data_IF_174642476044
#
_entry.id   IF_174642476044
#
_cell.length_a   1.000
_cell.length_b   1.000
_cell.length_c   1.000
_cell.angle_alpha   90.00
_cell.angle_beta   90.00
_cell.angle_gamma   90.00
#
_symmetry.space_group_name_H-M   'P 1'
#
loop_
_entity.id
_entity.type
_entity.pdbx_description
1 polymer ?
#
# COMPACT_ATOMS: atom_id res chain seq x y z
N UNK A 1 -21.49 -5.19 -8.96
CA UNK A 1 -21.17 -6.39 -8.81
C UNK A 1 -20.51 -7.06 -7.67
N UNK A 2 -20.87 -8.10 -6.92
CA UNK A 2 -20.38 -9.35 -6.54
C UNK A 2 -19.36 -9.86 -7.27
N UNK A 3 -18.13 -10.36 -6.45
CA UNK A 3 -16.82 -11.26 -6.35
C UNK A 3 -17.65 -12.31 -6.94
N UNK A 4 -17.39 -13.04 -7.86
CA UNK A 4 -18.13 -14.43 -8.52
C UNK A 4 -17.89 -15.75 -7.28
N UNK A 5 -18.67 -15.87 -6.59
CA UNK A 5 -18.89 -17.25 -5.42
C UNK A 5 -17.66 -18.12 -6.01
N UNK A 6 -17.21 -18.44 -6.75
CA UNK A 6 -16.55 -19.34 -7.81
C UNK A 6 -15.00 -19.21 -7.38
N UNK A 7 -14.69 -17.63 -6.92
CA UNK A 7 -13.42 -17.31 -6.43
C UNK A 7 -12.84 -17.48 -5.26
N UNK A 8 -11.80 -18.11 -4.53
CA UNK A 8 -11.52 -18.10 -3.18
C UNK A 8 -11.70 -16.46 -2.57
N UNK A 9 -12.01 -16.93 -1.07
CA UNK A 9 -12.46 -15.48 -0.46
C UNK A 9 -11.40 -14.81 -0.38
N UNK A 10 -10.00 -14.86 -0.86
CA UNK A 10 -8.95 -13.60 -1.32
C UNK A 10 -8.42 -14.06 -2.54
N UNK A 11 -9.12 -13.48 -3.37
CA UNK A 11 -8.56 -13.66 -5.17
C UNK A 11 -7.09 -13.61 -5.33
N UNK A 12 -6.66 -14.26 -6.28
CA UNK A 12 -5.21 -13.75 -7.04
C UNK A 12 -5.18 -12.41 -7.46
N UNK A 13 -4.16 -11.52 -7.57
CA UNK A 13 -4.54 -10.92 -8.78
C UNK A 13 -5.12 -11.08 -10.56
N UNK A 14 -4.41 -12.51 -10.57
CA UNK A 14 -5.27 -12.49 -12.08
C UNK A 14 -7.10 -12.85 -11.64
N UNK A 15 -7.31 -13.16 -10.44
CA UNK A 15 -8.61 -13.08 -10.84
C UNK A 15 -9.71 -11.73 -10.47
N UNK A 16 -8.62 -11.20 -10.00
CA UNK A 16 -9.27 -9.74 -9.23
C UNK A 16 -8.84 -9.05 -11.13
N UNK A 17 -7.98 -8.79 -11.67
CA UNK A 17 -7.99 -8.40 -12.77
C UNK A 17 -9.35 -8.93 -13.72
N UNK A 18 -9.51 -10.73 -13.92
CA UNK A 18 -10.56 -10.89 -14.50
C UNK A 18 -12.08 -9.97 -14.23
N UNK A 19 -12.11 -10.07 -12.47
CA UNK A 19 -13.76 -9.69 -12.00
C UNK A 19 -13.76 -8.00 -12.62
N UNK A 20 -12.58 -7.07 -12.99
CA UNK A 20 -12.50 -5.84 -13.19
C UNK A 20 -12.65 -5.75 -14.88
N UNK A 21 -12.58 -6.87 -15.44
CA UNK A 21 -12.58 -6.92 -16.70
C UNK A 21 -14.20 -7.26 -17.12
N UNK A 22 -14.81 -7.91 -15.99
CA UNK A 22 -16.12 -8.23 -16.51
C UNK A 22 -16.83 -7.19 -15.91
N UNK A 23 -16.65 -6.22 -14.85
CA UNK A 23 -17.18 -5.50 -14.05
C UNK A 23 -17.35 -4.37 -15.46
N UNK A 24 -16.37 -3.98 -16.51
CA UNK A 24 -16.13 -3.30 -17.60
C UNK A 24 -17.22 -3.52 -18.50
N UNK A 25 -17.07 -4.61 -19.12
CA UNK A 25 -18.33 -5.35 -19.91
C UNK A 25 -19.46 -5.34 -19.56
N UNK A 26 -19.77 -5.94 -18.42
CA UNK A 26 -21.30 -5.74 -17.71
C UNK A 26 -21.74 -4.31 -17.62
N UNK A 27 -20.93 -3.34 -17.40
CA UNK A 27 -21.74 -1.86 -17.52
C UNK A 27 -21.15 -1.12 -18.34
N UNK A 28 -20.47 -2.45 -19.72
CA UNK A 28 -20.48 -1.28 -21.09
C UNK A 28 -19.29 -0.70 -21.18
N UNK A 29 -18.60 -0.04 -20.20
CA UNK A 29 -17.70 1.30 -20.05
C UNK A 29 -16.67 0.87 -20.70
N UNK A 30 -16.20 1.91 -21.77
CA UNK A 30 -15.25 2.32 -22.15
C UNK A 30 -13.98 2.66 -22.30
N UNK A 31 -13.13 2.50 -21.01
CA UNK A 31 -11.91 3.17 -20.75
C UNK A 31 -11.00 3.19 -22.21
N UNK A 32 -10.61 4.48 -21.87
CA UNK A 32 -9.41 4.75 -22.79
C UNK A 32 -8.27 4.73 -22.57
N UNK A 33 -7.49 3.30 -22.54
CA UNK A 33 -6.48 2.83 -21.81
C UNK A 33 -5.06 3.03 -22.50
N UNK A 34 -4.04 3.15 -21.71
CA UNK A 34 -2.26 3.68 -22.04
C UNK A 34 -2.53 5.30 -22.74
N UNK A 35 -3.57 6.05 -22.00
CA UNK A 35 -3.69 8.03 -22.15
C UNK A 35 -3.17 7.97 -20.99
N UNK A 36 -2.00 8.35 -21.09
CA UNK A 36 -1.18 9.48 -20.08
C UNK A 36 -2.03 11.13 -19.78
N UNK A 37 -2.63 11.50 -18.56
CA UNK A 37 -2.68 12.92 -18.22
C UNK A 37 -1.48 13.40 -17.49
N UNK A 38 -1.41 14.27 -18.32
CA UNK A 38 0.18 15.31 -18.09
C UNK A 38 -0.11 16.23 -17.24
N UNK A 39 -1.40 16.58 -17.76
CA UNK A 39 -2.27 18.04 -16.88
C UNK A 39 -3.42 18.38 -17.17
N UNK A 40 -4.00 18.65 -16.29
CA UNK A 40 -5.27 19.48 -15.67
C UNK A 40 -5.41 20.83 -15.46
N UNK A 41 -6.23 21.49 -15.73
CA UNK A 41 -6.54 23.01 -15.82
C UNK A 41 -7.91 23.53 -15.68
N UNK A 42 -8.23 24.06 -14.82
CA UNK A 42 -9.59 24.50 -15.51
C UNK A 42 -9.33 26.20 -15.62
N UNK A 43 -10.64 26.31 -16.80
CA UNK A 43 -10.27 27.58 -17.96
C UNK A 43 -11.88 28.59 -17.26
N UNK A 44 -11.77 29.14 -16.41
CA UNK A 44 -12.64 30.27 -15.46
C UNK A 44 -13.46 31.16 -17.12
N UNK A 45 -13.02 31.52 -17.89
CA UNK A 45 -13.91 32.10 -19.29
C UNK A 45 -14.66 30.99 -19.98
N UNK A 46 -14.32 29.69 -20.02
CA UNK A 46 -15.28 28.94 -20.40
C UNK A 46 -15.72 27.79 -19.31
N UNK A 47 -15.85 28.35 -18.04
CA UNK A 47 -16.12 27.64 -17.06
C UNK A 47 -15.96 25.81 -17.01
N UNK A 48 -15.08 25.58 -17.35
CA UNK A 48 -14.73 23.83 -18.21
C UNK A 48 -13.10 24.05 -18.11
N UNK A 49 -12.90 22.38 -17.07
CA UNK A 49 -11.78 21.86 -17.20
C UNK A 49 -11.01 22.01 -18.61
N UNK A 50 -9.79 22.03 -18.33
CA UNK A 50 -9.22 21.46 -19.80
C UNK A 50 -7.89 19.96 -19.85
N UNK A 51 -7.83 19.32 -20.39
CA UNK A 51 -7.11 18.19 -20.02
C UNK A 51 -6.13 17.82 -21.17
N UNK A 52 -5.01 17.75 -20.57
CA UNK A 52 -3.61 17.50 -21.66
C UNK A 52 -3.35 16.08 -21.41
N UNK A 53 -4.05 15.42 -22.53
CA UNK A 53 -3.16 13.92 -22.18
C UNK A 53 -2.26 13.22 -23.22
N UNK A 54 -1.62 11.91 -23.48
CA UNK A 54 -0.81 11.41 -24.32
C UNK A 54 -0.91 9.93 -24.87
N UNK A 55 -1.78 9.81 -25.74
CA UNK A 55 -1.64 8.64 -26.05
C UNK A 55 0.07 7.87 -26.26
N UNK A 56 0.39 6.70 -25.69
CA UNK A 56 1.49 6.21 -24.97
C UNK A 56 1.73 5.03 -26.25
N UNK A 57 0.39 4.73 -27.24
CA UNK A 57 0.55 3.87 -28.31
C UNK A 57 1.13 4.67 -29.82
N UNK A 58 0.12 5.37 -29.83
CA UNK A 58 0.92 6.60 -31.16
C UNK A 58 2.04 7.65 -31.13
N UNK A 59 2.05 8.24 -29.30
CA UNK A 59 3.18 9.49 -29.17
C UNK A 59 2.17 10.70 -29.33
N UNK A 60 0.98 10.55 -29.75
CA UNK A 60 -0.25 12.06 -30.23
C UNK A 60 -0.50 12.74 -28.99
N UNK A 61 -0.61 13.64 -29.32
CA UNK A 61 -1.15 14.54 -27.89
C UNK A 61 -2.94 14.80 -28.30
N UNK A 62 -3.22 14.58 -26.85
CA UNK A 62 -4.53 14.68 -27.12
C UNK A 62 -5.19 15.93 -26.02
N UNK A 63 -6.47 16.48 -26.71
CA UNK A 63 -6.86 17.34 -25.16
C UNK A 63 -8.82 17.22 -25.16
N UNK A 64 -8.79 17.27 -23.89
CA UNK A 64 -9.98 17.01 -23.75
C UNK A 64 -10.63 17.96 -23.14
N UNK A 65 -12.08 18.42 -23.35
CA UNK A 65 -12.68 19.70 -22.47
C UNK A 65 -13.89 19.10 -21.64
N UNK A 66 -13.86 19.66 -20.04
CA UNK A 66 -15.19 18.48 -19.55
C UNK A 66 -15.78 19.87 -18.85
N UNK A 67 -16.74 19.41 -17.77
CA UNK A 67 -17.56 20.81 -16.85
C UNK A 67 -16.86 20.06 -15.84
N UNK A 68 -16.87 18.83 -15.38
CA UNK A 68 -16.55 17.91 -14.14
C UNK A 68 -15.41 16.91 -14.66
N UNK A 69 -14.56 17.17 -13.34
CA UNK A 69 -12.78 15.83 -13.33
C UNK A 69 -13.27 15.36 -12.13
N UNK A 70 -12.98 14.17 -12.74
CA UNK A 70 -13.12 13.42 -11.05
C UNK A 70 -11.81 12.84 -11.35
N UNK A 71 -10.63 12.53 -9.75
CA UNK A 71 -9.57 12.61 -9.73
C UNK A 71 -9.75 11.10 -9.57
N UNK A 72 -8.98 9.70 -9.98
CA UNK A 72 -9.24 8.75 -9.38
C UNK A 72 -7.51 7.54 -9.44
N UNK A 73 -6.51 8.74 -9.54
CA UNK A 73 -5.12 8.43 -9.95
C UNK A 73 -4.81 7.27 -8.72
N UNK A 74 -5.53 6.86 -7.62
CA UNK A 74 -5.31 5.95 -6.18
C UNK A 74 -3.96 7.06 -5.63
N UNK A 75 -3.62 6.88 -5.08
CA UNK A 75 -3.11 7.21 -3.39
C UNK A 75 -1.60 6.98 -3.42
N UNK A 76 -1.09 5.96 -4.46
CA UNK A 76 -0.21 5.14 -4.26
C UNK A 76 1.01 4.58 -5.50
N UNK A 77 1.14 6.20 -6.00
CA UNK A 77 2.10 6.02 -7.11
C UNK A 77 2.99 6.51 -7.07
N UNK A 78 3.53 6.99 -6.40
CA UNK A 78 5.20 7.47 -6.34
C UNK A 78 5.94 6.61 -5.16
N UNK A 79 7.09 6.21 -5.71
CA UNK A 79 8.03 5.23 -4.68
C UNK A 79 8.79 6.20 -3.49
N UNK A 80 8.49 5.79 -2.62
CA UNK A 80 9.21 7.25 -1.45
C UNK A 80 10.61 5.93 -0.82
N UNK A 81 11.21 6.80 -1.96
CA UNK A 81 12.82 6.21 -1.27
C UNK A 81 13.14 7.40 -0.24
N UNK A 82 13.31 7.06 1.47
CA UNK A 82 14.15 7.88 1.95
C UNK A 82 15.50 8.28 2.05
N UNK A 83 15.65 9.55 1.88
CA UNK A 83 17.15 10.74 1.79
C UNK A 83 18.11 9.79 2.59
N UNK A 84 19.23 8.86 2.29
CA UNK A 84 19.97 7.72 3.40
C UNK A 84 21.00 8.62 3.05
N UNK A 85 21.94 8.84 4.30
CA UNK A 85 23.09 9.35 4.11
C UNK A 85 24.04 8.08 3.34
N UNK A 86 24.91 8.63 2.30
CA UNK A 86 26.05 7.73 1.15
C UNK A 86 25.41 6.41 0.60
N UNK A 87 23.74 6.77 0.29
CA UNK A 87 22.96 5.74 -0.17
C UNK A 87 23.58 5.45 -1.59
N UNK A 88 24.41 6.59 -2.08
CA UNK A 88 25.09 7.01 -3.34
C UNK A 88 26.17 6.29 -3.73
N UNK A 89 26.39 5.77 -2.59
CA UNK A 89 28.05 4.86 -2.82
C UNK A 89 27.66 3.72 -2.40
N UNK A 90 26.42 2.39 -2.25
CA UNK A 90 26.09 1.58 -2.53
C UNK A 90 26.51 1.14 -3.84
N UNK A 91 27.02 -0.17 -3.49
CA UNK A 91 27.81 -0.62 -5.26
C UNK A 91 26.74 -2.04 -5.20
N UNK A 92 25.64 -2.09 -4.62
CA UNK A 92 24.40 -3.26 -5.10
C UNK A 92 23.47 -2.60 -5.44
N UNK A 93 22.49 -3.63 -5.69
CA UNK A 93 21.14 -3.53 -6.39
C UNK A 93 19.95 -2.41 -5.10
N UNK A 94 19.54 -1.23 -5.66
CA UNK A 94 18.89 -0.73 -4.78
C UNK A 94 17.37 -0.77 -5.64
N UNK A 95 16.39 -1.32 -4.93
CA UNK A 95 15.12 -1.30 -5.63
C UNK A 95 13.79 -0.42 -4.47
N UNK A 96 12.68 -0.13 -4.80
CA UNK A 96 11.20 -0.20 -4.54
C UNK A 96 10.78 -1.21 -5.02
N UNK A 97 9.79 -1.26 -3.69
CA UNK A 97 8.73 -2.24 -3.38
C UNK A 97 7.99 -2.41 -4.92
N UNK A 98 7.33 -1.54 -5.58
CA UNK A 98 7.15 -1.34 -6.82
C UNK A 98 7.74 -1.66 -8.16
N UNK A 99 9.02 -1.70 -8.13
CA UNK A 99 9.50 -2.62 -8.55
C UNK A 99 10.31 -3.89 -8.66
N UNK A 100 10.09 -4.84 -7.96
CA UNK A 100 10.00 -5.83 -7.09
C UNK A 100 8.92 -7.07 -7.58
N UNK A 101 9.66 -8.07 -8.16
CA UNK A 101 8.59 -8.65 -8.99
C UNK A 101 8.91 -10.43 -8.38
N UNK A 102 10.08 -10.67 -8.17
CA UNK A 102 10.21 -11.81 -7.43
C UNK A 102 11.45 -12.22 -6.94
N UNK A 103 11.57 -13.24 -5.93
CA UNK A 103 12.80 -13.40 -5.18
C UNK A 103 13.90 -14.24 -5.72
N UNK A 104 13.31 -15.18 -7.21
CA UNK A 104 14.70 -16.03 -7.62
C UNK A 104 15.93 -15.63 -8.19
N UNK A 105 15.80 -14.13 -8.65
CA UNK A 105 17.07 -13.17 -9.20
C UNK A 105 18.03 -13.04 -7.54
N UNK A 106 17.44 -12.83 -6.47
CA UNK A 106 18.06 -12.66 -5.43
C UNK A 106 18.61 -14.35 -4.57
N UNK A 107 18.75 -15.11 -5.11
CA UNK A 107 18.89 -16.16 -4.19
C UNK A 107 20.42 -16.24 -3.71
N UNK A 108 20.86 -16.47 -2.82
CA UNK A 108 22.19 -16.30 -1.49
C UNK A 108 22.52 -15.08 -2.04
N UNK A 109 22.10 -14.34 -2.13
CA UNK A 109 22.35 -12.89 -1.80
C UNK A 109 22.12 -12.29 -0.70
N UNK A 110 22.52 -11.38 0.03
CA UNK A 110 22.20 -10.69 1.50
C UNK A 110 21.26 -9.12 0.86
N UNK A 111 19.70 -9.67 1.43
CA UNK A 111 18.78 -8.49 0.86
C UNK A 111 18.69 -8.00 2.40
N UNK A 112 18.69 -6.62 2.31
CA UNK A 112 17.77 -5.98 3.55
C UNK A 112 16.37 -5.31 2.86
N UNK A 113 15.34 -5.77 2.98
CA UNK A 113 14.30 -5.13 2.73
C UNK A 113 14.18 -4.14 3.69
N UNK A 114 13.65 -2.70 3.52
CA UNK A 114 13.50 -1.44 4.87
C UNK A 114 12.29 -1.43 4.64
N UNK A 115 11.41 -1.61 5.52
CA UNK A 115 10.07 -1.52 6.15
C UNK A 115 9.48 -2.62 6.16
N UNK A 116 8.28 -2.44 7.21
CA UNK A 116 7.66 -3.84 7.95
C UNK A 116 5.86 -3.62 7.62
N UNK A 117 5.64 -2.87 6.69
CA UNK A 117 4.44 -3.16 6.45
C UNK A 117 4.26 -4.14 5.69
N UNK A 118 2.88 -4.46 5.29
CA UNK A 118 2.61 -6.02 4.70
C UNK A 118 3.25 -5.69 3.10
N UNK A 119 3.71 -4.82 2.60
CA UNK A 119 4.58 -5.46 0.99
C UNK A 119 6.06 -5.76 1.56
N UNK A 120 6.55 -5.05 2.52
CA UNK A 120 8.10 -5.06 3.24
C UNK A 120 7.50 -6.85 3.80
N UNK A 121 6.71 -7.19 4.42
CA UNK A 121 6.59 -8.59 5.09
C UNK A 121 6.77 -9.39 4.06
N UNK A 122 5.89 -9.28 3.25
CA UNK A 122 5.52 -10.38 1.82
C UNK A 122 6.85 -10.61 1.08
N UNK A 123 7.76 -9.07 0.95
CA UNK A 123 8.39 -9.48 0.04
C UNK A 123 9.65 -10.48 0.93
N UNK A 124 9.89 -10.01 2.32
CA UNK A 124 11.03 -10.76 2.64
C UNK A 124 10.56 -12.17 2.81
N UNK A 125 9.30 -12.70 3.06
CA UNK A 125 8.94 -13.86 3.28
C UNK A 125 9.33 -14.61 1.56
N UNK A 126 9.15 -13.93 0.14
CA UNK A 126 9.27 -14.46 -0.87
C UNK A 126 10.84 -14.66 -0.90
N UNK A 127 11.61 -13.62 -0.71
CA UNK A 127 13.01 -13.78 -0.71
C UNK A 127 13.31 -14.73 0.26
N UNK A 128 13.18 -14.59 1.33
CA UNK A 128 13.50 -16.07 2.20
C UNK A 128 12.89 -17.66 1.46
N UNK A 129 12.00 -17.43 0.63
CA UNK A 129 11.56 -18.67 0.11
C UNK A 129 12.45 -19.25 -1.28
N UNK A 130 12.76 -17.94 -1.58
CA UNK A 130 13.67 -18.08 -2.59
C UNK A 130 15.13 -18.13 -2.44
N UNK A 131 15.38 -18.39 -1.50
CA UNK A 131 17.00 -18.73 -0.82
C UNK A 131 18.06 -17.45 -0.86
N UNK A 132 17.49 -16.33 -0.66
CA UNK A 132 18.03 -15.11 -0.27
C UNK A 132 18.07 -15.46 1.06
N UNK A 133 19.25 -14.28 1.77
CA UNK A 133 19.51 -14.57 3.00
C UNK A 133 19.11 -12.74 2.99
N UNK A 134 17.64 -12.92 3.79
CA UNK A 134 17.20 -12.10 4.11
C UNK A 134 17.05 -11.05 5.89
N UNK A 135 17.27 -10.31 5.69
CA UNK A 135 16.94 -8.52 6.62
C UNK A 135 16.19 -8.12 6.77
N UNK A 136 14.98 -7.95 7.48
CA UNK A 136 14.16 -6.45 7.22
C UNK A 136 14.19 -5.79 8.25
N UNK A 137 14.23 -4.50 8.47
CA UNK A 137 14.26 -3.22 9.10
C UNK A 137 12.83 -3.01 9.87
N UNK A 138 12.50 -3.10 11.49
CA UNK A 138 11.56 -3.21 11.40
C UNK A 138 11.66 -1.72 12.79
N UNK A 139 11.35 -0.54 11.93
CA UNK A 139 11.36 0.73 13.19
C UNK A 139 10.26 0.82 14.49
N UNK A 140 9.56 0.51 13.74
CA UNK A 140 8.23 0.83 14.23
C UNK A 140 7.27 -0.26 14.79
N UNK A 141 6.63 -0.20 16.26
CA UNK A 141 5.41 -1.10 16.55
C UNK A 141 4.78 -1.59 15.55
N UNK A 142 4.08 -2.89 15.48
CA UNK A 142 3.94 -3.24 14.34
C UNK A 142 2.95 -4.39 15.24
N UNK A 143 1.25 -4.48 14.74
CA UNK A 143 0.38 -5.54 14.74
C UNK A 143 0.65 -6.66 13.85
N UNK A 144 0.28 -8.00 14.24
CA UNK A 144 0.41 -8.83 13.63
C UNK A 144 -0.36 -9.98 13.61
N UNK A 145 -1.53 -10.11 12.47
CA UNK A 145 -2.82 -10.98 12.50
C UNK A 145 -2.41 -11.70 11.32
N UNK A 146 -3.07 -12.47 11.48
CA UNK A 146 -3.93 -13.69 10.54
C UNK A 146 -4.64 -13.24 9.52
N UNK A 147 -5.13 -13.86 8.37
CA UNK A 147 -6.31 -13.60 7.20
C UNK A 147 -7.47 -14.16 8.30
N UNK A 148 -7.26 -15.03 8.79
CA UNK A 148 -8.55 -16.06 9.57
C UNK A 148 -8.92 -14.86 10.37
N UNK A 149 -8.12 -14.20 11.25
CA UNK A 149 -8.15 -13.03 12.38
C UNK A 149 -8.73 -11.67 12.19
N UNK A 150 -8.32 -11.18 10.84
CA UNK A 150 -8.90 -9.93 10.38
C UNK A 150 -10.06 -10.47 10.07
N UNK A 151 -10.53 -11.71 8.59
CA UNK A 151 -11.64 -12.19 8.61
C UNK A 151 -13.15 -12.00 9.60
N UNK A 152 -12.73 -12.75 11.05
CA UNK A 152 -13.37 -13.11 12.29
C UNK A 152 -13.66 -11.38 12.73
N UNK A 153 -12.83 -10.66 13.22
CA UNK A 153 -12.66 -9.34 13.41
C UNK A 153 -14.03 -8.76 12.75
N UNK A 154 -13.75 -8.35 11.33
CA UNK A 154 -14.55 -7.80 10.92
C UNK A 154 -15.65 -8.61 10.32
N UNK A 155 -16.09 -9.48 10.85
CA UNK A 155 -17.97 -10.46 11.04
C UNK A 155 -18.31 -9.99 12.24
N UNK A 156 -17.47 -9.65 13.21
CA UNK A 156 -17.69 -9.43 14.73
C UNK A 156 -18.07 -8.11 15.18
N UNK A 157 -17.28 -7.09 14.34
CA UNK A 157 -17.79 -5.96 14.12
C UNK A 157 -18.94 -5.25 13.94
N UNK A 158 -20.12 -6.49 12.92
CA UNK A 158 -21.65 -6.27 12.67
C UNK A 158 -22.48 -6.53 14.31
N UNK A 159 -21.84 -6.95 15.15
CA UNK A 159 -22.73 -7.45 15.98
C UNK A 159 -22.18 -7.20 17.78
N UNK A 160 -20.89 -6.82 17.35
CA UNK A 160 -20.74 -6.36 18.67
C UNK A 160 -19.56 -5.31 18.36
N UNK A 161 -19.65 -4.60 20.11
CA UNK A 161 -18.81 -3.49 20.10
C UNK A 161 -17.32 -3.49 19.52
N UNK A 162 -16.82 -1.92 19.18
CA UNK A 162 -15.31 -2.01 18.72
C UNK A 162 -14.59 -2.06 19.64
N UNK A 163 -14.64 -2.00 20.65
CA UNK A 163 -13.30 -1.86 21.69
C UNK A 163 -13.47 -3.45 22.40
N UNK A 164 -14.96 -4.34 22.18
CA UNK A 164 -14.84 -5.40 22.28
C UNK A 164 -13.91 -6.39 21.24
N UNK A 165 -14.21 -6.17 19.88
CA UNK A 165 -13.32 -7.01 18.90
C UNK A 165 -11.90 -6.42 18.95
N UNK A 166 -11.86 -5.28 19.39
CA UNK A 166 -10.50 -5.19 19.11
C UNK A 166 -9.46 -5.70 20.29
N UNK A 167 -10.24 -5.57 21.55
CA UNK A 167 -9.29 -6.38 22.52
C UNK A 167 -9.24 -7.95 22.46
N UNK A 168 -10.44 -8.44 21.88
CA UNK A 168 -10.55 -9.64 21.41
C UNK A 168 -9.38 -10.35 20.54
N UNK A 169 -9.42 -9.30 19.17
CA UNK A 169 -8.42 -10.01 18.39
C UNK A 169 -7.30 -9.41 18.67
N UNK A 170 -6.74 -8.28 19.29
CA UNK A 170 -5.61 -8.51 19.91
C UNK A 170 -5.02 -9.79 21.10
N UNK A 171 -5.91 -9.98 22.06
CA UNK A 171 -5.40 -11.35 22.83
C UNK A 171 -5.05 -12.80 21.68
N UNK A 172 -5.86 -12.35 20.76
CA UNK A 172 -6.05 -13.96 19.87
C UNK A 172 -4.29 -13.40 19.42
N UNK A 173 -4.05 -12.22 18.57
CA UNK A 173 -2.71 -11.98 18.69
C UNK A 173 -1.94 -12.71 18.99
N UNK A 174 -1.68 -12.18 20.58
CA UNK A 174 -0.41 -12.31 21.89
C UNK A 174 -0.69 -13.90 21.32
N UNK A 175 -1.84 -14.55 21.35
CA UNK A 175 -1.58 -15.88 21.99
C UNK A 175 -0.79 -16.82 20.48
N UNK A 176 -1.49 -16.32 19.35
CA UNK A 176 -0.77 -17.26 18.35
C UNK A 176 0.66 -16.82 17.70
N UNK A 177 0.78 -15.29 17.43
CA UNK A 177 2.28 -14.71 17.49
C UNK A 177 2.84 -14.36 18.66
N UNK A 178 2.63 -14.71 19.92
CA UNK A 178 3.50 -14.84 21.10
C UNK A 178 4.48 -13.04 21.81
N UNK A 179 5.04 -12.79 22.58
CA UNK A 179 6.13 -12.09 22.62
C UNK A 179 6.93 -11.54 21.37
N UNK A 180 6.67 -10.69 20.74
CA UNK A 180 7.03 -10.32 19.27
C UNK A 180 8.64 -9.84 19.74
N UNK A 181 8.96 -9.38 21.43
CA UNK A 181 10.41 -8.50 21.62
C UNK A 181 11.34 -8.63 21.54
N UNK A 182 10.74 -10.73 21.58
CA UNK A 182 12.47 -11.45 21.23
C UNK A 182 12.38 -11.74 20.19
N UNK A 183 12.00 -11.55 19.52
CA UNK A 183 12.64 -11.40 17.43
C UNK A 183 12.30 -9.81 17.18
N UNK A 184 12.99 -8.91 18.18
CA UNK A 184 13.25 -7.63 17.27
C UNK A 184 11.88 -6.70 17.43
N UNK A 185 10.78 -6.92 17.42
CA UNK A 185 9.73 -6.62 17.10
C UNK A 185 8.82 -6.11 18.41
N UNK A 186 8.31 -4.93 18.16
CA UNK A 186 7.46 -4.87 19.24
C UNK A 186 6.02 -4.26 18.73
N UNK A 187 4.49 -5.02 19.84
CA UNK A 187 3.33 -5.05 19.18
C UNK A 187 3.22 -3.00 19.80
N UNK A 188 2.74 -2.64 19.49
CA UNK A 188 1.60 -0.99 19.96
C UNK A 188 0.61 -1.41 21.28
N UNK A 189 0.51 -0.14 21.94
CA UNK A 189 0.23 -0.15 23.08
C UNK A 189 -1.17 -0.39 22.84
N UNK A 190 -1.65 0.38 21.74
CA UNK A 190 -3.43 1.05 21.29
C UNK A 190 -3.31 -0.40 20.49
N UNK A 191 -4.70 -1.21 20.31
CA UNK A 191 -5.16 -2.16 19.48
C UNK A 191 -5.41 -1.93 17.91
N UNK A 192 -5.39 -2.93 17.24
CA UNK A 192 -4.64 -2.98 16.01
C UNK A 192 -5.89 -1.90 14.84
N UNK A 193 -6.93 -2.20 15.11
CA UNK A 193 -7.89 -1.09 14.52
C UNK A 193 -8.10 0.61 15.25
N UNK A 194 -7.76 0.49 16.04
CA UNK A 194 -7.48 2.22 16.52
C UNK A 194 -6.18 2.28 15.92
N UNK A 195 -5.21 1.77 16.02
CA UNK A 195 -3.84 2.17 15.31
C UNK A 195 -4.02 2.50 13.90
N UNK A 196 -4.74 1.78 13.29
CA UNK A 196 -5.21 1.78 11.78
C UNK A 196 -5.82 3.24 11.60
N UNK A 197 -7.21 3.44 12.46
CA UNK A 197 -8.12 4.44 12.34
C UNK A 197 -7.17 6.03 12.70
N UNK A 198 -5.98 6.26 13.68
CA UNK A 198 -5.49 7.36 14.16
C UNK A 198 -4.29 7.74 13.36
N UNK A 199 -3.70 6.43 12.87
CA UNK A 199 -2.67 6.58 12.46
C UNK A 199 -2.31 6.01 11.06
N UNK A 200 -3.07 5.91 10.31
CA UNK A 200 -3.18 5.10 9.32
C UNK A 200 -2.47 3.81 8.88
N UNK A 201 -1.81 3.19 10.16
CA UNK A 201 -1.31 2.36 10.19
C UNK A 201 -2.01 0.51 9.98
N UNK A 202 -1.91 0.32 8.93
CA UNK A 202 -2.25 -1.18 9.06
C UNK A 202 -1.89 -2.16 9.71
N UNK A 203 -2.47 -3.40 10.62
CA UNK A 203 -1.80 -4.14 10.76
C UNK A 203 -1.48 -5.46 9.92
N UNK A 204 -0.06 -5.13 10.05
CA UNK A 204 0.36 -6.82 8.93
C UNK A 204 -0.74 -7.94 8.91
N UNK A 205 -0.64 -8.59 7.56
CA UNK A 205 -1.77 -9.63 7.05
C UNK A 205 -0.31 -10.99 7.61
N UNK A 206 -0.21 -11.52 8.07
CA UNK A 206 0.76 -13.04 7.87
C UNK A 206 0.21 -14.07 7.31
N UNK A 207 1.22 -14.01 5.90
CA UNK A 207 0.57 -15.37 5.45
C UNK A 207 2.40 -16.34 5.83
N UNK A 208 2.70 -16.13 6.81
CA UNK A 208 4.09 -17.12 6.61
C UNK A 208 5.30 -16.41 6.96
N UNK A 209 5.42 -15.52 6.90
CA UNK A 209 6.57 -14.23 7.15
C UNK A 209 7.09 -14.41 9.02
N UNK A 210 6.16 -14.36 9.84
CA UNK A 210 6.78 -14.77 11.07
C UNK A 210 7.13 -15.73 11.37
N UNK A 211 6.71 -16.66 10.97
CA UNK A 211 7.58 -18.55 10.73
C UNK A 211 8.97 -18.12 10.40
N UNK A 212 9.30 -17.96 9.41
CA UNK A 212 10.56 -17.41 8.80
C UNK A 212 11.59 -16.52 9.85
N UNK A 213 10.69 -15.62 10.45
CA UNK A 213 11.45 -14.84 11.47
C UNK A 213 11.70 -15.56 12.44
N UNK A 214 10.83 -16.61 13.38
CA UNK A 214 10.87 -17.23 14.63
C UNK A 214 11.72 -18.47 13.90
N UNK A 215 12.23 -18.91 12.53
CA UNK A 215 13.28 -19.76 12.88
C UNK A 215 14.62 -19.44 12.68
N UNK A 216 14.59 -17.67 12.43
CA UNK A 216 15.73 -17.40 11.81
C UNK A 216 16.30 -17.22 10.36
N UNK A 217 15.29 -17.77 9.75
CA UNK A 217 15.72 -17.24 8.04
C UNK A 217 15.34 -15.81 8.08
N UNK A 218 14.63 -15.65 8.21
CA UNK A 218 14.73 -13.75 8.18
C UNK A 218 15.33 -12.76 9.57
N UNK A 219 15.81 -12.14 9.33
CA UNK A 219 16.81 -11.06 10.71
C UNK A 219 15.92 -10.23 10.75
N UNK A 220 15.44 -9.94 11.71
CA UNK A 220 14.96 -8.53 11.92
C UNK A 220 15.85 -7.56 12.77
N UNK A 221 15.70 -6.46 12.01
CA UNK A 221 16.85 -5.58 12.44
C UNK A 221 16.32 -4.43 13.17
N UNK A 222 15.96 -3.97 14.69
CA UNK A 222 14.94 -3.50 15.05
C UNK A 222 15.21 -1.76 14.79
N UNK A 223 16.33 -1.05 14.38
CA UNK A 223 17.36 0.06 14.14
C UNK A 223 16.82 0.17 12.74
N UNK A 224 16.73 1.78 12.35
CA UNK A 224 16.88 2.58 11.46
C UNK A 224 18.18 2.62 10.84
N UNK A 225 18.31 2.82 9.45
CA UNK A 225 19.46 2.55 8.95
C UNK A 225 19.99 4.30 9.18
N UNK A 226 21.43 4.73 9.47
CA UNK A 226 22.03 5.64 10.03
C UNK A 226 22.83 6.17 8.80
N UNK A 227 23.60 5.48 8.00
CA UNK A 227 24.27 5.73 7.09
C UNK A 227 24.34 4.48 6.02
N UNK A 228 25.09 4.83 4.84
CA UNK A 228 25.35 3.49 3.96
C UNK A 228 26.81 4.01 3.30
N UNK A 229 27.66 2.91 3.70
CA UNK A 229 29.15 3.22 2.63
C UNK A 229 29.78 1.84 2.15
N UNK A 230 29.85 1.82 0.33
CA UNK A 230 29.63 0.80 -0.09
C UNK A 230 28.70 -0.34 0.16
N UNK A 231 28.86 -1.19 0.49
CA UNK A 231 28.42 -2.36 0.58
C UNK A 231 27.65 -2.78 1.84
N UNK A 232 28.07 -1.95 3.16
CA UNK A 232 28.05 -1.72 4.21
C UNK A 232 26.95 -0.81 4.71
N UNK A 233 25.89 -0.97 5.51
CA UNK A 233 24.92 -0.50 6.18
C UNK A 233 25.29 -0.69 7.89
N UNK A 234 25.04 1.00 7.80
CA UNK A 234 25.29 1.17 9.74
C UNK A 234 23.76 1.98 9.86
N UNK A 235 23.39 1.26 10.72
CA UNK A 235 22.18 1.04 11.80
C UNK A 235 22.13 2.49 12.54
N UNK A 236 21.19 2.87 13.46
CA UNK A 236 21.18 4.07 14.24
C UNK A 236 22.02 3.21 15.95
N UNK A 237 21.59 1.78 16.34
CA UNK A 237 22.42 1.28 17.05
C UNK A 237 23.72 0.71 17.00
N UNK A 238 24.51 1.28 15.79
CA UNK A 238 25.64 1.23 15.71
C UNK A 238 25.87 -0.03 15.62
N UNK A 239 25.27 -1.02 14.84
CA UNK A 239 25.96 -2.20 14.12
C UNK A 239 26.02 -1.69 13.01
N UNK A 240 26.48 -2.90 11.98
CA UNK A 240 27.23 -2.73 10.94
C UNK A 240 26.99 -3.78 10.37
N UNK A 241 26.02 -4.04 8.87
CA UNK A 241 25.93 -5.56 8.56
C UNK A 241 26.40 -5.57 6.83
N UNK A 242 26.49 -6.18 6.18
CA UNK A 242 26.85 -6.05 4.38
C UNK A 242 26.08 -6.14 3.84
N UNK A 243 25.39 -5.49 2.92
CA UNK A 243 24.10 -6.31 2.03
C UNK A 243 24.98 -6.22 0.29
N UNK A 244 23.96 -7.05 -0.28
CA UNK A 244 24.39 -7.21 -1.65
C UNK A 244 23.26 -6.38 -2.19
N UNK A 245 21.94 -6.32 -1.86
CA UNK A 245 20.57 -5.49 -2.81
C UNK A 245 19.58 -4.73 -1.24
N UNK A 246 19.60 -3.44 -1.51
CA UNK A 246 18.48 -2.91 -0.84
C UNK A 246 16.81 -3.11 -1.48
N UNK A 247 15.91 -3.73 -0.75
CA UNK A 247 14.55 -3.14 -1.16
C UNK A 247 13.50 -2.46 -0.22
N UNK A 248 13.42 -0.91 -0.48
CA UNK A 248 12.92 -0.41 -0.03
C UNK A 248 11.30 -0.63 -0.02
N UNK A 249 10.62 -0.63 0.90
CA UNK A 249 9.20 -0.86 1.19
C UNK A 249 8.65 0.43 2.18
N UNK A 250 8.58 1.24 1.59
CA UNK A 250 9.00 2.18 2.77
C UNK A 250 7.37 2.75 2.26
N UNK A 251 6.57 2.12 1.48
CA UNK A 251 5.37 3.24 0.87
C UNK A 251 5.98 4.33 0.16
N UNK A 252 4.63 4.87 -0.26
CA UNK A 252 4.64 5.69 -1.30
C UNK A 252 3.93 6.98 -0.76
N UNK A 253 4.96 8.10 -1.69
CA UNK A 253 4.40 9.50 -1.69
C UNK A 253 3.32 9.90 -1.85
N UNK A 254 2.36 10.66 -0.95
CA UNK A 254 1.47 11.26 -1.11
C UNK A 254 2.11 12.31 -1.27
N UNK A 255 2.39 12.87 -2.87
CA UNK A 255 2.70 14.49 -3.07
C UNK A 255 1.23 14.97 -3.32
N UNK A 256 0.87 16.27 -3.59
CA UNK A 256 -0.07 16.92 -3.59
C UNK A 256 -1.40 16.82 -3.42
N UNK A 257 -1.26 17.92 -1.81
CA UNK A 257 -2.84 18.64 -2.16
C UNK A 257 -3.84 18.93 -2.30
N UNK A 258 -4.44 17.63 -2.10
CA UNK A 258 -5.79 16.99 -2.46
C UNK A 258 -6.93 16.56 -1.14
N UNK A 259 -6.25 16.32 -0.22
CA UNK A 259 -6.94 15.19 0.75
C UNK A 259 -7.03 16.23 1.80
N UNK A 260 -8.45 16.76 1.64
CA UNK A 260 -9.24 17.37 2.54
C UNK A 260 -9.67 16.29 3.51
N UNK A 261 -9.96 16.84 4.76
CA UNK A 261 -10.45 15.75 5.77
C UNK A 261 -11.35 15.11 5.40
N UNK A 262 -11.87 13.42 5.82
CA UNK A 262 -13.27 12.90 5.71
C UNK A 262 -13.87 13.59 6.29
N UNK A 263 -15.60 13.50 6.18
CA UNK A 263 -15.84 12.52 5.04
C UNK A 263 -16.47 13.62 3.95
N UNK A 264 -16.18 15.09 3.88
CA UNK A 264 -16.10 15.64 2.83
C UNK A 264 -14.74 15.90 1.52
N UNK A 265 -13.97 14.68 1.94
CA UNK A 265 -12.78 14.65 1.24
C UNK A 265 -12.84 14.69 -0.58
N UNK A 266 -14.06 14.13 -0.78
CA UNK A 266 -14.04 13.90 -2.56
C UNK A 266 -15.01 15.14 -3.25
N UNK A 267 -14.55 16.15 -2.62
CA UNK A 267 -15.46 17.43 -2.92
C UNK A 267 -14.50 18.52 -3.36
N UNK A 268 -13.94 18.85 -4.55
CA UNK A 268 -13.07 19.90 -4.60
C UNK A 268 -14.14 21.50 -5.22
N UNK A 269 -13.58 22.07 -5.51
CA UNK A 269 -13.94 23.58 -6.56
C UNK A 269 -14.04 23.20 -7.73
N UNK A 270 -15.08 24.32 -8.64
CA UNK A 270 -15.29 24.51 -10.02
C UNK A 270 -15.45 23.18 -10.60
N UNK A 271 -16.26 21.78 -10.07
CA UNK A 271 -16.60 20.87 -10.33
C UNK A 271 -15.50 19.79 -10.44
N UNK A 272 -14.36 19.83 -9.96
CA UNK A 272 -13.38 19.07 -9.40
C UNK A 272 -13.59 17.83 -8.43
N UNK A 273 -13.69 16.59 -8.66
CA UNK A 273 -13.71 15.61 -7.36
C UNK A 273 -12.70 14.65 -7.35
N UNK A 274 -12.36 13.96 -6.34
CA UNK A 274 -11.31 13.36 -5.96
C UNK A 274 -12.18 11.38 -5.44
N UNK A 275 -11.89 10.69 -6.11
CA UNK A 275 -12.55 9.22 -5.39
C UNK A 275 -11.15 8.35 -5.32
N UNK A 276 -11.63 7.43 -3.99
CA UNK A 276 -10.78 6.46 -3.54
C UNK A 276 -9.46 7.03 -3.17
N UNK A 277 -9.09 8.68 -2.26
CA UNK A 277 -7.97 9.14 -1.96
C UNK A 277 -8.15 9.68 -0.57
N UNK A 278 -8.67 8.45 -0.17
CA UNK A 278 -8.66 8.50 2.18
C UNK A 278 -8.22 7.46 2.24
N UNK A 279 -7.39 6.28 1.85
CA UNK A 279 -6.82 5.38 2.43
C UNK A 279 -7.98 4.17 2.94
N UNK A 280 -9.04 4.10 2.53
CA UNK A 280 -10.19 3.57 2.67
C UNK A 280 -10.76 2.07 1.87
N UNK A 281 -9.88 1.76 0.34
CA UNK A 281 -10.05 0.72 -0.18
C UNK A 281 -10.80 1.10 -1.27
N UNK A 282 -11.13 -0.01 -1.70
CA UNK A 282 -11.97 -0.41 -2.97
C UNK A 282 -13.97 0.42 -2.14
N UNK A 283 -14.19 -0.05 -0.79
CA UNK A 283 -15.32 0.13 -0.17
C UNK A 283 -15.09 1.61 0.35
N UNK A 284 -14.04 2.73 0.29
CA UNK A 284 -13.98 4.05 0.44
C UNK A 284 -14.28 4.39 -1.20
N UNK A 285 -13.64 4.18 -1.83
CA UNK A 285 -13.38 4.63 -3.52
C UNK A 285 -14.98 3.99 -3.96
N UNK A 286 -15.99 3.37 -3.85
CA UNK A 286 -17.31 3.30 -4.20
C UNK A 286 -18.24 4.10 -3.38
N UNK A 287 -17.72 4.79 -1.99
CA UNK A 287 -18.72 5.86 -1.50
C UNK A 287 -18.21 6.69 -2.44
N UNK A 288 -17.49 7.42 -2.19
CA UNK A 288 -16.80 8.68 -2.70
C UNK A 288 -17.32 8.50 -4.46
N UNK A 289 -17.47 7.54 -4.78
CA UNK A 289 -17.94 7.82 -6.65
C UNK A 289 -19.61 7.69 -6.33
N UNK A 290 -20.11 7.42 -5.65
CA UNK A 290 -21.41 7.51 -5.41
C UNK A 290 -22.04 8.62 -4.95
N UNK A 291 -21.31 9.35 -3.72
CA UNK A 291 -21.20 10.74 -3.52
C UNK A 291 -21.03 11.90 -4.92
N UNK A 292 -20.20 11.39 -5.51
CA UNK A 292 -19.90 12.60 -6.69
C UNK A 292 -20.81 12.25 -7.60
N UNK A 293 -21.40 10.98 -8.17
CA UNK A 293 -22.35 10.64 -8.86
C UNK A 293 -24.01 11.32 -8.50
N UNK A 294 -23.93 11.49 -7.41
CA UNK A 294 -25.49 12.09 -6.45
C UNK A 294 -25.19 13.73 -6.63
N UNK A 295 -23.87 14.41 -6.34
CA UNK A 295 -23.63 15.70 -6.60
C UNK A 295 -24.24 15.80 -7.92
N UNK A 296 -22.92 15.31 -8.93
CA UNK A 296 -22.96 15.92 -10.46
C UNK A 296 -24.43 15.93 -10.85
N UNK A 297 -25.07 14.60 -10.18
CA UNK A 297 -26.76 14.68 -11.17
C UNK A 297 -27.70 15.67 -10.33
N UNK A 298 -27.42 16.34 -9.29
CA UNK A 298 -27.95 17.68 -8.79
C UNK A 298 -27.55 18.98 -9.56
N UNK A 299 -26.25 19.03 -10.23
CA UNK A 299 -26.03 19.82 -10.70
C UNK A 299 -26.28 20.18 -12.58
N UNK A 300 -26.74 18.69 -13.19
CA UNK A 300 -26.90 18.68 -14.20
C UNK A 300 -28.45 19.59 -13.82
#
# INVERSE_FOLDING_TARGET
MPIPATYPKYPSRKEFIQYLNDYVSRFSISPRYRRLVEAASYNEVSGKWRIKARDLESGEAEEYTSRFLVVATGETCDPKIPKVEGLESFRGEILHSTEYKNGEKFKWKRVLVVGSGNSGMEIALDLANSGAKTSIVVRSPIHILSRGMMDAAMELLKYFSFEWVEWMTTMMSKAVFGDLSKYGMQRPEEGPFTVKLKYGKFPVIDVGTFNKIKSGEIEVLPAGIRSIKGNTVLFVNENEHTFDVIVFATGLLNDDGFAKSFPNHWKGKQGLYCAGLAQKGFYGAGMDAQNIARDIKALL
#
